data_IF_265995943213
#
_entry.id   IF_265995943213
#
_cell.length_a   1.000
_cell.length_b   1.000
_cell.length_c   1.000
_cell.angle_alpha   90.00
_cell.angle_beta   90.00
_cell.angle_gamma   90.00
#
_symmetry.space_group_name_H-M   'P 1'
#
loop_
_entity.id
_entity.type
_entity.pdbx_description
1 polymer ?
#
# COMPACT_ATOMS: atom_id res chain seq x y z
N UNK A 1 -2.68 10.09 7.40
CA UNK A 1 -2.61 10.99 6.07
C UNK A 1 -3.72 10.49 4.99
N UNK A 2 -2.93 8.82 4.77
CA UNK A 2 -3.75 7.75 3.77
C UNK A 2 -5.24 8.06 3.44
N UNK A 3 -6.22 7.98 4.72
CA UNK A 3 -7.06 8.12 4.30
C UNK A 3 -7.76 9.49 3.56
N UNK A 4 -6.44 10.38 3.49
CA UNK A 4 -7.47 11.59 2.90
C UNK A 4 -7.22 11.36 1.29
N UNK A 5 -6.06 10.55 0.72
CA UNK A 5 -6.26 9.87 -0.59
C UNK A 5 -7.49 9.26 -0.82
N UNK A 6 -7.31 8.32 0.07
CA UNK A 6 -8.27 7.03 -0.39
C UNK A 6 -9.94 7.64 -0.74
N UNK A 7 -10.02 8.88 0.22
CA UNK A 7 -11.91 9.77 0.21
C UNK A 7 -11.77 10.39 -1.48
N UNK A 8 -10.19 10.98 -1.38
CA UNK A 8 -10.09 11.95 -2.81
C UNK A 8 -10.15 11.10 -4.08
N UNK A 9 -9.92 9.91 -3.93
CA UNK A 9 -9.77 8.74 -5.05
C UNK A 9 -11.75 8.35 -5.06
N UNK A 10 -11.90 8.24 -3.73
CA UNK A 10 -13.39 7.58 -4.16
C UNK A 10 -14.62 8.97 -4.80
N UNK A 11 -14.28 10.02 -4.55
CA UNK A 11 -14.69 11.10 -4.72
C UNK A 11 -14.52 11.81 -5.94
N UNK A 12 -13.40 11.21 -6.90
CA UNK A 12 -12.81 11.04 -8.17
C UNK A 12 -12.07 12.67 -8.54
N UNK A 13 -11.37 13.41 -7.48
CA UNK A 13 -10.30 14.36 -7.49
C UNK A 13 -9.44 13.81 -8.37
N UNK A 14 -9.29 14.65 -9.56
CA UNK A 14 -8.31 14.51 -10.66
C UNK A 14 -7.06 14.02 -10.59
N UNK A 15 -6.77 14.92 -9.30
CA UNK A 15 -5.37 15.04 -8.61
C UNK A 15 -4.78 13.84 -7.80
N UNK A 16 -6.03 13.04 -6.76
CA UNK A 16 -5.35 12.14 -6.38
C UNK A 16 -5.80 10.76 -7.36
N UNK A 17 -6.90 10.91 -8.54
CA UNK A 17 -6.37 9.69 -9.65
C UNK A 17 -5.43 9.78 -10.24
N UNK A 18 -4.86 10.70 -10.32
CA UNK A 18 -2.81 10.76 -11.04
C UNK A 18 -2.16 9.75 -10.01
N UNK A 19 -2.15 10.68 -8.49
CA UNK A 19 -1.59 9.80 -7.89
C UNK A 19 -1.73 8.04 -7.51
N UNK A 20 -3.27 8.24 -8.17
CA UNK A 20 -3.30 6.49 -7.93
C UNK A 20 -2.76 5.89 -8.69
N UNK A 21 -2.83 6.73 -9.96
CA UNK A 21 -2.12 5.46 -11.30
C UNK A 21 -0.82 5.92 -10.88
N UNK A 22 0.03 6.91 -10.24
CA UNK A 22 1.32 6.64 -10.05
C UNK A 22 1.67 5.77 -9.19
N UNK A 23 0.88 5.20 -8.18
CA UNK A 23 0.67 4.45 -7.07
C UNK A 23 1.25 2.74 -7.91
N UNK A 24 -0.06 2.65 -9.03
CA UNK A 24 -0.53 1.71 -9.41
C UNK A 24 0.12 1.02 -10.49
N UNK A 25 1.57 2.32 -11.22
CA UNK A 25 2.84 1.90 -11.87
C UNK A 25 3.74 1.16 -11.14
N UNK A 26 3.91 2.21 -10.27
CA UNK A 26 5.11 1.81 -9.13
C UNK A 26 5.31 0.64 -8.31
N UNK A 27 3.97 0.34 -8.01
CA UNK A 27 3.93 -1.36 -7.87
C UNK A 27 4.39 -2.83 -8.56
N UNK A 28 3.72 -2.41 -10.09
CA UNK A 28 3.87 -3.21 -10.85
C UNK A 28 5.67 -3.27 -11.46
N UNK A 29 6.06 -2.05 -11.84
CA UNK A 29 7.07 -1.66 -12.18
C UNK A 29 8.93 -1.42 -11.55
N UNK A 30 8.41 -1.66 -9.94
CA UNK A 30 9.38 -1.02 -8.98
C UNK A 30 9.48 0.44 -8.89
N UNK A 31 10.73 0.62 -8.70
CA UNK A 31 11.25 2.01 -8.82
C UNK A 31 11.54 2.42 -10.31
N UNK A 32 11.03 3.68 -10.46
CA UNK A 32 11.59 4.40 -11.70
C UNK A 32 11.78 5.98 -12.08
N UNK A 33 11.99 6.17 -13.29
CA UNK A 33 12.41 7.50 -13.64
C UNK A 33 11.00 8.37 -13.84
N UNK A 34 11.40 9.82 -13.16
CA UNK A 34 10.22 10.70 -14.00
C UNK A 34 9.67 10.64 -15.27
N UNK A 35 10.99 10.19 -15.96
CA UNK A 35 11.03 10.29 -17.31
C UNK A 35 10.26 9.05 -17.83
N UNK A 36 10.32 7.80 -17.41
CA UNK A 36 9.48 6.82 -17.89
C UNK A 36 8.37 7.23 -17.32
N UNK A 37 7.68 7.32 -16.45
CA UNK A 37 6.54 7.69 -15.72
C UNK A 37 5.91 8.94 -16.45
N UNK A 38 6.05 9.73 -17.44
CA UNK A 38 5.65 10.62 -18.11
C UNK A 38 5.07 9.96 -19.11
N UNK A 39 6.23 8.68 -20.29
CA UNK A 39 5.74 8.37 -21.35
C UNK A 39 4.84 7.27 -20.58
N UNK A 40 4.85 6.41 -19.71
CA UNK A 40 3.66 5.63 -19.63
C UNK A 40 2.38 6.01 -19.37
N UNK A 41 2.28 7.37 -18.41
CA UNK A 41 1.15 7.68 -17.98
C UNK A 41 0.42 8.42 -19.01
N UNK A 42 1.13 9.07 -20.22
CA UNK A 42 0.94 9.99 -21.23
C UNK A 42 0.61 11.39 -20.81
N UNK A 43 1.32 11.78 -19.59
CA UNK A 43 1.85 12.91 -18.83
C UNK A 43 3.03 14.07 -19.22
N UNK A 44 3.08 15.47 -19.22
CA UNK A 44 4.20 16.01 -19.18
C UNK A 44 4.81 16.08 -17.86
N UNK A 45 6.26 15.66 -18.64
CA UNK A 45 7.47 15.68 -17.09
C UNK A 45 6.81 16.66 -15.99
N UNK A 46 6.99 18.15 -16.55
CA UNK A 46 6.79 19.28 -15.13
C UNK A 46 5.29 18.29 -14.32
N UNK A 47 4.51 18.20 -15.07
CA UNK A 47 3.18 17.49 -14.36
C UNK A 47 3.24 16.43 -13.54
N UNK A 48 4.24 15.17 -14.30
CA UNK A 48 4.52 14.26 -13.39
C UNK A 48 5.58 14.27 -12.45
N UNK A 49 6.43 15.09 -12.13
CA UNK A 49 7.32 16.09 -11.48
C UNK A 49 6.48 16.33 -10.17
N UNK A 50 5.77 17.38 -10.49
CA UNK A 50 4.34 18.22 -9.45
C UNK A 50 4.05 16.68 -8.45
N UNK A 51 3.95 15.71 -9.23
CA UNK A 51 2.80 14.59 -8.12
C UNK A 51 3.52 14.29 -7.88
N UNK A 52 4.96 13.43 -8.22
CA UNK A 52 5.79 12.59 -7.82
C UNK A 52 6.62 13.33 -6.41
N UNK A 53 6.51 15.15 -6.44
CA UNK A 53 7.39 15.97 -5.48
C UNK A 53 6.16 15.41 -4.49
N UNK A 54 4.76 15.93 -5.00
CA UNK A 54 3.41 16.08 -3.99
C UNK A 54 3.57 14.66 -3.06
N UNK A 55 3.88 13.49 -3.98
CA UNK A 55 4.00 12.07 -3.04
C UNK A 55 4.94 12.09 -2.01
N UNK A 56 6.22 12.27 -2.42
CA UNK A 56 7.48 12.74 -1.76
C UNK A 56 7.29 13.22 -0.37
N UNK A 57 6.80 14.49 -0.26
CA UNK A 57 6.16 15.21 0.52
C UNK A 57 5.37 14.92 1.58
N UNK A 58 3.97 13.74 0.85
CA UNK A 58 3.20 13.03 2.02
C UNK A 58 3.78 12.16 1.93
N UNK A 59 4.81 11.32 2.19
CA UNK A 59 5.43 10.46 2.21
C UNK A 59 5.38 9.05 1.65
N UNK A 60 4.37 8.89 0.13
CA UNK A 60 4.14 7.88 -0.09
C UNK A 60 5.05 7.78 -0.83
N UNK A 61 6.32 8.38 -1.28
CA UNK A 61 6.79 7.99 -2.43
C UNK A 61 8.61 8.65 -2.22
N UNK A 62 9.67 7.64 -2.17
CA UNK A 62 10.91 7.99 -1.59
C UNK A 62 11.90 8.24 -2.59
N UNK A 63 12.81 9.02 -2.94
CA UNK A 63 13.71 8.82 -3.97
C UNK A 63 14.57 7.73 -3.71
N UNK A 64 15.19 7.09 -4.80
CA UNK A 64 15.52 5.61 -4.05
C UNK A 64 16.79 5.70 -4.44
N UNK A 65 17.44 7.09 -4.78
CA UNK A 65 18.78 7.25 -5.23
C UNK A 65 18.90 7.83 -6.94
N UNK A 66 19.78 7.09 -7.97
CA UNK A 66 20.38 7.51 -9.03
C UNK A 66 20.54 6.10 -9.99
N UNK A 67 19.66 6.23 -10.90
CA UNK A 67 20.09 5.06 -11.92
C UNK A 67 21.37 5.04 -12.47
N UNK A 68 22.24 4.24 -12.52
CA UNK A 68 23.35 3.79 -12.93
C UNK A 68 23.78 3.79 -14.24
N UNK A 69 24.15 4.72 -15.08
CA UNK A 69 23.77 4.66 -16.57
C UNK A 69 25.45 4.80 -17.25
N UNK A 70 25.86 4.17 -18.34
CA UNK A 70 27.09 4.22 -18.50
C UNK A 70 27.86 5.56 -19.05
N UNK A 71 26.77 6.39 -19.37
CA UNK A 71 27.33 8.06 -19.69
C UNK A 71 26.03 8.83 -19.44
N UNK A 72 26.43 9.63 -19.10
CA UNK A 72 25.57 10.98 -19.17
C UNK A 72 24.66 11.39 -17.58
N UNK A 73 23.70 11.75 -17.66
CA UNK A 73 23.13 12.45 -16.45
C UNK A 73 22.61 11.23 -16.10
N UNK A 74 22.77 10.68 -14.54
CA UNK A 74 22.24 9.83 -13.54
C UNK A 74 20.82 10.73 -13.03
N UNK A 75 19.30 10.02 -13.97
CA UNK A 75 18.28 10.49 -13.41
C UNK A 75 17.77 10.03 -12.25
N UNK A 76 17.40 10.52 -10.91
CA UNK A 76 16.22 9.87 -10.01
C UNK A 76 15.98 9.00 -9.93
N UNK A 77 15.42 7.55 -9.67
CA UNK A 77 14.88 6.50 -9.05
C UNK A 77 13.79 7.27 -7.77
N UNK A 78 12.24 6.92 -8.43
CA UNK A 78 11.36 6.91 -6.99
C UNK A 78 10.81 6.12 -7.23
N UNK A 79 10.80 5.25 -5.79
CA UNK A 79 9.69 4.19 -5.44
C UNK A 79 8.79 4.53 -4.23
N UNK A 80 7.99 3.76 -4.03
CA UNK A 80 6.97 3.23 -3.27
C UNK A 80 7.93 3.58 -1.80
N UNK A 81 7.30 4.23 -0.46
CA UNK A 81 7.96 4.63 0.59
C UNK A 81 6.95 2.93 1.42
N UNK A 82 7.66 1.73 2.08
CA UNK A 82 7.26 0.69 2.06
C UNK A 82 6.38 1.11 3.70
N UNK A 83 6.49 2.17 4.50
CA UNK A 83 6.34 2.19 5.87
C UNK A 83 5.12 3.54 5.61
N UNK A 84 4.47 3.78 4.41
CA UNK A 84 3.42 4.56 4.41
C UNK A 84 2.73 4.77 4.79
N UNK A 85 1.88 2.96 4.56
CA UNK A 85 0.79 2.13 4.64
C UNK A 85 0.74 0.60 5.13
N UNK A 86 -0.24 0.28 5.82
CA UNK A 86 -0.17 -1.23 6.14
C UNK A 86 -1.53 -1.43 5.57
N UNK A 87 -1.75 -2.86 5.20
CA UNK A 87 -2.94 -3.59 4.95
C UNK A 87 -3.56 -4.85 5.57
N UNK A 88 -4.37 -5.50 6.22
CA UNK A 88 -4.63 -6.64 7.03
C UNK A 88 -5.43 -6.97 5.73
N UNK A 89 -5.23 -8.38 5.68
CA UNK A 89 -6.09 -9.63 5.17
C UNK A 89 -6.94 -10.41 5.62
N UNK A 90 -7.82 -11.24 5.87
CA UNK A 90 -8.58 -11.96 6.49
C UNK A 90 -9.54 -12.95 5.79
N UNK A 91 -8.94 -14.16 6.23
CA UNK A 91 -9.42 -15.54 4.80
C UNK A 91 -10.67 -16.00 6.19
N UNK A 92 -11.34 -16.08 5.72
CA UNK A 92 -12.45 -17.05 6.69
C UNK A 92 -12.70 -18.07 5.69
N UNK A 93 -12.91 -19.40 6.37
CA UNK A 93 -13.26 -20.33 5.41
C UNK A 93 -14.09 -21.31 6.69
N UNK A 94 -14.84 -22.39 6.64
CA UNK A 94 -15.64 -22.75 7.39
C UNK A 94 -14.86 -23.35 8.50
N UNK A 95 -13.66 -24.16 8.84
CA UNK A 95 -13.29 -24.28 9.90
C UNK A 95 -11.68 -23.55 9.68
N UNK A 96 -11.30 -22.46 9.61
CA UNK A 96 -10.12 -21.96 9.53
C UNK A 96 -9.97 -20.51 9.18
N UNK A 97 -9.56 -19.64 9.70
CA UNK A 97 -9.38 -18.23 9.85
C UNK A 97 -7.65 -17.86 9.45
N UNK A 98 -7.56 -17.15 8.29
CA UNK A 98 -6.64 -16.98 7.78
C UNK A 98 -6.17 -15.05 7.78
N UNK A 99 -4.98 -14.91 8.80
CA UNK A 99 -4.46 -13.51 8.84
C UNK A 99 -3.32 -13.23 7.82
N UNK A 100 -2.95 -12.36 7.54
CA UNK A 100 -2.02 -11.51 6.80
C UNK A 100 -1.82 -10.26 6.71
N UNK A 101 -0.87 -9.42 6.95
CA UNK A 101 -0.13 -8.15 6.49
C UNK A 101 0.50 -7.50 6.08
N UNK A 102 0.16 -6.75 4.87
CA UNK A 102 1.03 -6.66 3.79
C UNK A 102 1.69 -4.57 4.37
N UNK A 103 2.83 -4.42 3.57
CA UNK A 103 3.19 -2.46 3.58
C UNK A 103 2.75 -2.38 2.50
N UNK A 104 2.86 -1.02 1.94
CA UNK A 104 2.27 -0.27 1.20
C UNK A 104 3.28 -0.60 -0.50
N UNK A 105 4.19 -1.30 -0.15
CA UNK A 105 4.80 -2.03 -1.74
C UNK A 105 4.46 -3.39 -1.68
N UNK A 106 3.26 -3.86 -1.03
CA UNK A 106 2.94 -5.22 -0.83
C UNK A 106 3.77 -6.63 -0.42
N UNK A 107 5.12 -6.07 -0.19
CA UNK A 107 5.73 -6.75 0.39
C UNK A 107 5.10 -7.49 1.53
N UNK A 108 5.16 -9.10 2.26
CA UNK A 108 4.33 -9.62 3.38
C UNK A 108 5.27 -8.58 4.34
N UNK A 109 4.61 -9.19 5.71
CA UNK A 109 5.53 -8.72 6.96
C UNK A 109 4.98 -9.88 8.03
N UNK A 110 3.75 -10.21 8.25
CA UNK A 110 3.32 -11.60 8.65
C UNK A 110 2.16 -11.93 8.02
N UNK A 111 2.06 -13.66 8.63
CA UNK A 111 0.95 -13.96 8.46
C UNK A 111 0.78 -15.17 9.64
N UNK A 112 -0.37 -15.44 9.86
CA UNK A 112 -1.22 -16.47 10.51
C UNK A 112 -2.10 -17.33 9.95
N UNK A 113 -1.42 -18.58 9.57
CA UNK A 113 -2.57 -19.82 8.75
C UNK A 113 -2.97 -20.42 8.89
N UNK A 114 -4.28 -20.64 8.62
CA UNK A 114 -5.13 -21.89 9.12
C UNK A 114 -5.45 -21.92 11.01
N UNK A 115 -5.36 -21.10 11.63
CA UNK A 115 -6.10 -20.65 12.91
C UNK A 115 -7.30 -21.64 12.55
N UNK A 116 -7.21 -22.52 13.71
CA UNK A 116 -8.61 -23.68 13.87
C UNK A 116 -9.72 -22.64 14.63
N UNK A 117 -10.63 -22.56 13.91
CA UNK A 117 -11.54 -22.14 13.72
C UNK A 117 -13.03 -22.48 12.99
N UNK A 118 -14.37 -22.35 14.08
CA UNK A 118 -15.35 -23.23 13.41
C UNK A 118 -16.38 -21.49 12.96
N UNK A 119 -16.71 -21.41 11.63
CA UNK A 119 -17.38 -20.34 11.22
C UNK A 119 -18.99 -20.82 11.85
N UNK A 120 -19.73 -19.96 12.81
CA UNK A 120 -20.80 -19.45 12.91
C UNK A 120 -21.84 -18.63 13.17
N UNK A 121 -22.77 -18.29 13.23
CA UNK A 121 -23.98 -17.08 12.62
C UNK A 121 -24.45 -17.00 14.41
N UNK A 122 -22.72 -16.40 14.83
CA UNK A 122 -23.45 -16.05 16.44
C UNK A 122 -22.44 -15.25 16.87
N UNK A 123 -22.60 -14.65 17.77
CA UNK A 123 -22.35 -13.26 18.37
C UNK A 123 -20.86 -13.45 19.05
N UNK A 124 -20.59 -14.67 19.67
CA UNK A 124 -19.37 -15.41 20.17
C UNK A 124 -18.43 -15.50 19.21
N UNK A 125 -19.02 -15.76 17.73
CA UNK A 125 -18.03 -16.11 16.81
C UNK A 125 -17.66 -14.86 16.79
N UNK A 126 -18.25 -13.98 16.37
CA UNK A 126 -17.83 -12.21 15.48
C UNK A 126 -17.17 -12.04 16.94
N UNK A 127 -16.87 -12.16 18.03
CA UNK A 127 -16.15 -11.81 19.42
C UNK A 127 -14.92 -12.25 18.68
N UNK A 128 -15.05 -13.66 18.96
CA UNK A 128 -13.80 -14.49 18.93
C UNK A 128 -12.99 -13.99 17.54
N UNK A 129 -13.54 -13.82 16.47
CA UNK A 129 -12.45 -13.09 15.22
C UNK A 129 -12.25 -11.41 15.38
N UNK A 130 -12.94 -10.87 15.86
CA UNK A 130 -12.31 -9.33 16.03
C UNK A 130 -11.15 -9.76 17.46
N UNK A 131 -11.20 -10.56 18.57
CA UNK A 131 -10.30 -10.87 19.31
C UNK A 131 -8.84 -11.54 18.41
N UNK A 132 -8.94 -12.52 17.69
CA UNK A 132 -7.97 -13.42 16.89
C UNK A 132 -7.42 -11.93 15.82
N UNK A 133 -8.08 -10.97 15.41
CA UNK A 133 -7.95 -9.50 14.44
C UNK A 133 -6.85 -8.70 15.34
N UNK A 134 -7.34 -8.43 16.51
CA UNK A 134 -6.83 -7.27 17.54
C UNK A 134 -5.49 -8.11 17.72
N UNK A 135 -5.36 -9.15 18.26
CA UNK A 135 -4.48 -9.96 18.58
C UNK A 135 -3.01 -10.02 17.61
N UNK A 136 -3.22 -10.58 16.19
CA UNK A 136 -2.48 -10.43 15.24
C UNK A 136 -1.84 -8.82 14.67
N UNK A 137 -3.13 -8.04 14.51
CA UNK A 137 -2.68 -6.14 14.25
C UNK A 137 -1.85 -6.10 15.70
N UNK A 138 -1.69 -6.52 16.99
CA UNK A 138 -1.04 -6.25 18.44
C UNK A 138 0.68 -7.00 18.48
N UNK A 139 1.06 -7.71 17.58
CA UNK A 139 1.66 -8.54 17.59
C UNK A 139 2.79 -8.43 15.90
N UNK A 140 2.07 -7.32 15.23
CA UNK A 140 2.93 -6.83 13.98
C UNK A 140 3.88 -5.71 13.92
N UNK A 141 5.08 -5.82 13.22
CA UNK A 141 6.47 -4.85 13.78
C UNK A 141 6.17 -3.84 12.96
N UNK A 142 5.15 -3.22 12.89
CA UNK A 142 4.84 -1.84 12.41
C UNK A 142 4.13 -0.80 13.19
N UNK A 143 3.88 0.54 12.62
CA UNK A 143 3.28 1.81 13.08
C UNK A 143 1.25 1.24 13.11
N UNK A 144 0.90 0.81 14.29
CA UNK A 144 -0.17 0.62 13.88
C UNK A 144 -1.68 1.48 13.67
N UNK A 145 -0.88 2.74 13.54
CA UNK A 145 -1.44 4.40 13.56
C UNK A 145 -1.74 4.69 11.82
N UNK A 146 -1.12 3.53 11.08
CA UNK A 146 -0.72 3.37 9.19
C UNK A 146 -1.52 2.36 8.83
N UNK A 147 -2.40 1.50 9.55
CA UNK A 147 -3.26 0.66 8.63
C UNK A 147 -4.30 1.16 8.63
N UNK A 148 -4.30 1.36 7.25
CA UNK A 148 -5.17 2.11 5.85
C UNK A 148 -6.85 1.35 6.23
N UNK A 149 -6.69 -0.26 6.42
CA UNK A 149 -8.13 -1.18 5.68
C UNK A 149 -7.44 -2.67 6.45
N UNK A 150 -8.93 -3.32 6.70
CA UNK A 150 -9.01 -4.76 6.97
C UNK A 150 -9.89 -5.09 5.66
N UNK A 151 -9.53 -6.21 5.20
CA UNK A 151 -10.24 -6.63 3.53
C UNK A 151 -10.84 -8.38 4.38
N UNK A 152 -11.85 -8.31 4.32
CA UNK A 152 -12.32 -9.65 4.98
C UNK A 152 -12.93 -10.22 3.79
N UNK A 153 -12.77 -11.94 3.46
CA UNK A 153 -12.92 -12.06 2.43
C UNK A 153 -13.36 -14.01 2.52
#
# INVERSE_FOLDING_TARGET
MGQTLLKNIQKGVKSALVKQRIITHLIYAGSTTITDLSKSMGLSVPTVTKFVDEMCKEGYVNDCGKLETSGGRHPSLYGLNADSAYFIGVAMAVQSLSLGAINFKGDVLQTKMEIPFKLENTPECLEHICQEIETFIDELPCDKSKILNICIG
#
